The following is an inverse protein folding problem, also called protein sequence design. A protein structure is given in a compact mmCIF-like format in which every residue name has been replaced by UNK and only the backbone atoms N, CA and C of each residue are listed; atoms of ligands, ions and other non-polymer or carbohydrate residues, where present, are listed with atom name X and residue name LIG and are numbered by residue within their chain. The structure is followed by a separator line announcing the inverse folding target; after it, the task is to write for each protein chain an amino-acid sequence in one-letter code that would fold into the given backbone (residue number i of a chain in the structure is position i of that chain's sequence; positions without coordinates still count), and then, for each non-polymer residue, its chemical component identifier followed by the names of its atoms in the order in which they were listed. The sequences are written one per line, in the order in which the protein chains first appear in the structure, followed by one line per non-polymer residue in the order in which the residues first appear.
data_IF_903217162485
#
_entry.id   IF_903217162485
#
_cell.length_a   1.000
_cell.length_b   1.000
_cell.length_c   1.000
_cell.angle_alpha   90.00
_cell.angle_beta   90.00
_cell.angle_gamma   90.00
#
_symmetry.space_group_name_H-M   'P 1'
#
loop_
_entity.id
_entity.type
_entity.pdbx_description
1 polymer ?
#
# COMPACT_ATOMS: atom_id res chain seq x y z
N UNK A 1 18.64 -7.04 6.15
CA UNK A 1 18.32 -5.46 6.62
C UNK A 1 18.74 -4.87 5.11
N UNK A 2 17.42 -4.47 3.98
CA UNK A 2 17.97 -4.71 2.79
C UNK A 2 17.34 -3.30 2.80
N UNK A 3 15.77 -2.63 3.34
CA UNK A 3 14.77 -1.82 2.95
C UNK A 3 15.47 -0.57 4.47
N UNK A 4 16.03 0.48 4.05
CA UNK A 4 15.72 1.45 5.07
C UNK A 4 14.65 1.81 5.96
N UNK A 5 15.04 2.37 7.29
CA UNK A 5 13.54 2.40 7.84
C UNK A 5 13.28 4.18 7.18
N UNK A 6 11.80 4.20 6.61
CA UNK A 6 10.76 5.08 6.51
C UNK A 6 11.27 4.98 5.14
N UNK A 7 11.05 3.49 4.31
CA UNK A 7 11.32 3.93 3.20
C UNK A 7 10.24 3.21 2.28
N UNK A 8 10.22 3.78 0.95
CA UNK A 8 9.07 3.04 0.08
C UNK A 8 9.23 2.88 -1.55
N UNK A 9 9.05 2.01 -2.19
CA UNK A 9 9.50 1.81 -3.84
C UNK A 9 8.22 1.10 -4.24
N UNK A 10 8.32 1.20 -5.72
CA UNK A 10 6.83 1.22 -6.64
C UNK A 10 7.44 -0.65 -6.63
N UNK A 11 6.67 -1.71 -6.33
CA UNK A 11 6.67 -3.30 -6.97
C UNK A 11 5.60 -3.33 -7.96
N UNK A 12 5.86 -4.64 -8.50
CA UNK A 12 4.64 -5.05 -9.48
C UNK A 12 4.29 -6.23 -9.16
N UNK A 13 2.64 -6.85 -8.58
CA UNK A 13 2.46 -7.59 -8.04
C UNK A 13 0.83 -7.65 -8.87
N UNK A 14 0.69 -9.38 -9.36
CA UNK A 14 1.62 -10.18 -9.68
C UNK A 14 2.25 -9.95 -10.78
N UNK A 15 3.53 -10.07 -10.60
CA UNK A 15 4.68 -9.86 -11.81
C UNK A 15 4.72 -11.15 -12.75
N UNK A 16 4.40 -10.94 -14.29
CA UNK A 16 4.10 -11.80 -15.36
C UNK A 16 5.14 -12.43 -16.31
N UNK A 17 6.35 -11.28 -15.82
CA UNK A 17 7.91 -10.88 -17.08
C UNK A 17 7.55 -10.47 -18.03
N UNK A 18 6.01 -10.06 -18.32
CA UNK A 18 5.63 -9.24 -19.92
C UNK A 18 5.84 -7.96 -19.10
N UNK A 19 6.66 -7.25 -19.64
CA UNK A 19 6.81 -5.81 -19.33
C UNK A 19 5.31 -5.33 -19.83
N UNK A 20 4.47 -5.34 -20.65
CA UNK A 20 3.28 -4.98 -21.34
C UNK A 20 2.38 -4.64 -20.12
N UNK A 21 2.25 -6.32 -19.74
CA UNK A 21 1.13 -6.62 -18.57
C UNK A 21 1.97 -6.11 -17.62
N UNK A 22 2.86 -6.18 -17.27
CA UNK A 22 3.34 -5.77 -15.49
C UNK A 22 3.87 -3.86 -15.74
N UNK A 23 3.19 -3.25 -16.92
CA UNK A 23 3.16 -1.67 -16.80
C UNK A 23 1.66 -1.36 -15.95
N UNK A 24 0.60 -1.93 -16.25
CA UNK A 24 -0.52 -2.20 -15.65
C UNK A 24 -0.53 -1.38 -14.31
N UNK A 25 -1.39 -0.27 -14.40
CA UNK A 25 -1.61 0.57 -12.93
C UNK A 25 -2.33 -0.38 -11.90
N UNK A 26 -3.17 -1.25 -12.64
CA UNK A 26 -3.67 -2.12 -10.96
C UNK A 26 -2.77 -3.08 -10.58
N UNK A 27 -1.50 -3.32 -10.73
CA UNK A 27 -0.42 -3.90 -10.99
C UNK A 27 0.75 -3.44 -9.79
N UNK A 28 0.56 -1.70 -9.88
CA UNK A 28 1.50 -1.68 -9.07
C UNK A 28 0.87 -1.45 -7.88
N UNK A 29 1.76 -1.14 -6.88
CA UNK A 29 1.60 -1.34 -4.84
C UNK A 29 2.74 -0.44 -4.64
N UNK A 30 2.62 0.41 -3.68
CA UNK A 30 3.23 0.97 -3.47
C UNK A 30 3.88 0.41 -2.04
N UNK A 31 4.77 -0.23 -1.89
CA UNK A 31 5.90 -1.11 -0.92
C UNK A 31 6.40 0.14 -0.15
N UNK A 32 5.76 -0.30 1.41
CA UNK A 32 6.65 0.69 2.81
C UNK A 32 7.34 0.13 3.19
N UNK A 33 8.48 0.36 3.75
CA UNK A 33 9.12 0.09 5.70
C UNK A 33 8.28 1.16 6.23
N UNK A 34 7.87 0.61 6.95
CA UNK A 34 7.32 2.43 7.91
C UNK A 34 8.75 3.00 8.51
N UNK A 35 7.79 4.40 9.18
CA UNK A 35 8.90 4.82 9.60
C UNK A 35 9.77 4.66 11.25
N UNK A 36 10.18 5.04 12.42
CA UNK A 36 10.45 4.15 13.35
C UNK A 36 9.26 4.29 14.57
N UNK A 37 8.53 5.59 14.44
CA UNK A 37 7.39 6.47 15.39
C UNK A 37 6.12 5.23 15.03
N UNK A 38 6.30 3.99 13.79
CA UNK A 38 5.24 3.49 12.97
C UNK A 38 5.61 1.97 13.29
N UNK A 39 6.44 1.94 13.95
CA UNK A 39 7.14 0.28 14.20
C UNK A 39 8.38 -0.13 13.12
N UNK A 40 8.78 0.91 12.07
CA UNK A 40 9.43 0.13 11.12
C UNK A 40 11.09 0.01 11.37
N UNK A 41 11.15 -0.13 12.83
CA UNK A 41 12.62 -1.02 13.47
C UNK A 41 12.26 -1.86 13.73
N UNK A 42 11.04 -2.48 13.82
CA UNK A 42 11.54 -4.06 14.14
C UNK A 42 11.75 -5.00 13.02
N UNK A 43 12.22 -5.71 13.52
CA UNK A 43 12.49 -7.20 12.37
C UNK A 43 11.72 -8.03 11.55
N UNK A 44 10.61 -7.82 11.88
CA UNK A 44 9.20 -8.59 11.21
C UNK A 44 8.19 -8.03 10.38
N UNK A 45 7.67 -8.88 9.50
CA UNK A 45 6.56 -8.21 8.75
C UNK A 45 5.94 -7.30 9.02
N UNK A 46 5.50 -6.94 10.20
CA UNK A 46 4.89 -5.72 11.12
C UNK A 46 5.62 -4.71 10.68
N UNK A 47 6.80 -3.75 10.39
CA UNK A 47 7.22 -3.39 9.48
C UNK A 47 7.32 -2.45 8.72
N UNK A 48 6.24 -3.80 7.59
CA UNK A 48 5.76 -3.40 6.08
C UNK A 48 4.84 -3.28 5.84
N UNK A 49 4.24 -2.71 4.36
CA UNK A 49 3.11 -2.41 4.23
C UNK A 49 3.02 -2.72 2.48
N UNK A 50 2.22 -3.21 2.04
CA UNK A 50 1.90 -2.93 0.65
C UNK A 50 0.53 -2.72 0.08
N UNK A 51 -0.13 -1.63 -0.58
CA UNK A 51 -1.40 -0.89 -0.76
C UNK A 51 -0.83 -0.79 -2.23
N UNK A 52 -2.40 -1.03 -3.23
CA UNK A 52 -2.76 -0.36 -4.29
C UNK A 52 -2.30 0.94 -4.42
N UNK A 53 -1.83 0.96 -5.40
CA UNK A 53 -1.48 2.44 -6.27
C UNK A 53 -2.90 2.59 -6.23
N UNK A 54 -3.76 2.05 -6.39
CA UNK A 54 -4.89 2.58 -7.19
C UNK A 54 -5.67 3.47 -6.15
N UNK A 55 -5.63 4.85 -6.16
CA UNK A 55 -6.41 5.83 -5.68
C UNK A 55 -7.92 5.31 -5.92
N UNK A 56 -8.94 5.70 -4.30
CA UNK A 56 -10.04 5.72 -4.42
C UNK A 56 -10.82 6.02 -5.11
N UNK A 57 -10.32 7.84 -5.09
CA UNK A 57 -11.33 8.70 -5.34
C UNK A 57 -11.84 8.41 -7.35
N UNK A 58 -10.98 8.60 -8.17
CA UNK A 58 -10.52 8.39 -9.89
C UNK A 58 -9.33 7.78 -9.72
N UNK A 59 -9.17 7.02 -9.36
CA UNK A 59 -7.90 5.74 -9.48
C UNK A 59 -6.37 6.32 -10.04
N UNK A 60 -6.41 7.71 -10.09
CA UNK A 60 -4.65 7.89 -10.45
C UNK A 60 -3.96 7.78 -9.10
N UNK A 61 -2.67 7.22 -9.78
CA UNK A 61 -1.73 6.67 -8.69
C UNK A 61 -1.02 7.44 -7.98
N UNK A 62 -1.51 7.29 -6.52
CA UNK A 62 -0.75 7.97 -5.64
C UNK A 62 0.71 7.31 -4.86
N UNK A 63 1.53 8.14 -3.97
CA UNK A 63 2.50 7.25 -3.62
C UNK A 63 2.74 7.55 -2.24
N UNK A 64 3.86 6.93 -1.37
CA UNK A 64 4.24 7.06 -0.18
C UNK A 64 5.50 8.35 -0.07
N UNK A 65 5.14 9.07 0.60
CA UNK A 65 6.14 10.66 1.06
C UNK A 65 7.00 10.41 2.26
N UNK A 66 8.19 9.81 2.29
CA UNK A 66 9.47 9.36 3.30
C UNK A 66 9.71 10.78 4.00
N UNK A 67 9.39 11.89 3.45
CA UNK A 67 10.33 13.45 4.01
C UNK A 67 9.45 13.46 5.83
N UNK A 68 10.75 14.04 6.51
CA UNK A 68 9.95 14.36 7.23
C UNK A 68 8.77 15.33 7.66
N UNK A 69 7.70 15.60 8.65
CA UNK A 69 6.36 15.79 8.35
C UNK A 69 5.60 15.49 7.46
N UNK A 70 6.05 14.64 6.19
CA UNK A 70 5.04 13.74 5.52
C UNK A 70 4.77 12.58 5.97
N UNK A 71 5.28 11.85 5.50
CA UNK A 71 5.42 10.24 6.27
C UNK A 71 3.91 9.69 5.83
N UNK A 72 3.28 9.75 4.66
CA UNK A 72 2.24 10.00 4.39
C UNK A 72 1.68 9.41 2.88
N UNK A 73 0.87 8.95 2.43
CA UNK A 73 0.37 8.45 1.16
C UNK A 73 -0.52 9.87 0.70
N UNK A 74 0.27 10.77 -0.74
CA UNK A 74 -0.21 11.44 -1.08
C UNK A 74 -0.92 11.23 -2.68
N UNK A 75 -2.10 11.44 -2.97
CA UNK A 75 -3.06 11.37 -4.74
C UNK A 75 -2.78 12.72 -5.09
N UNK A 76 -1.91 12.91 -6.13
CA UNK A 76 -1.43 14.06 -6.32
C UNK A 76 -2.71 15.05 -7.09
N UNK A 77 -3.35 13.89 -7.85
CA UNK A 77 -4.70 14.68 -8.77
C UNK A 77 -6.06 14.88 -7.87
N UNK A 78 -6.24 14.96 -6.59
CA UNK A 78 -7.41 15.65 -6.17
C UNK A 78 -7.13 15.52 -4.50
N UNK A 79 -6.02 15.55 -3.90
CA UNK A 79 -5.14 15.49 -3.01
C UNK A 79 -5.53 14.82 -1.33
N UNK A 80 -6.15 13.65 -2.40
CA UNK A 80 -6.52 12.40 -1.01
C UNK A 80 -5.39 12.28 -0.73
N UNK A 81 -5.31 11.71 0.95
CA UNK A 81 -4.07 11.58 1.85
C UNK A 81 -4.42 10.27 2.44
N UNK A 82 -3.69 9.42 2.33
CA UNK A 82 -4.03 7.95 3.36
C UNK A 82 -2.90 7.88 4.72
N UNK A 83 -3.34 7.07 5.58
CA UNK A 83 -2.51 6.82 6.42
C UNK A 83 -1.60 5.45 6.09
N UNK A 84 -0.30 5.62 6.30
CA UNK A 84 0.90 4.07 6.23
C UNK A 84 0.45 3.21 6.72
N UNK A 85 -0.02 2.98 7.60
CA UNK A 85 -0.09 2.12 8.44
C UNK A 85 -1.87 1.16 8.57
N UNK A 86 -2.49 1.61 7.93
CA UNK A 86 -3.81 1.38 7.75
C UNK A 86 -4.11 1.14 6.17
N UNK A 87 -3.90 2.24 5.19
CA UNK A 87 -3.83 2.66 3.85
C UNK A 87 -5.57 3.25 3.83
N UNK A 88 -5.91 3.97 4.97
CA UNK A 88 -6.93 4.34 5.51
C UNK A 88 -6.95 5.78 4.83
N UNK A 89 -8.10 6.58 3.89
CA UNK A 89 -8.24 7.75 3.68
C UNK A 89 -8.28 8.70 4.56
N UNK A 90 -7.39 9.34 5.10
CA UNK A 90 -8.07 10.61 6.12
C UNK A 90 -8.22 12.15 5.54
N UNK A 91 -8.18 12.64 4.14
CA UNK A 91 -7.94 13.72 3.98
C UNK A 91 -8.12 13.24 2.50
N UNK A 92 -8.79 14.25 2.00
CA UNK A 92 -9.29 14.42 0.12
C UNK A 92 -10.39 13.76 -0.06
N UNK A 93 -10.90 13.95 -1.20
CA UNK A 93 -12.21 13.13 -1.62
C UNK A 93 -12.36 11.36 -1.37
N UNK A 94 -11.54 11.02 -1.33
CA UNK A 94 -11.51 9.61 -1.00
C UNK A 94 -11.99 9.29 0.53
N UNK A 95 -11.40 10.17 1.58
CA UNK A 95 -11.85 10.34 2.74
C UNK A 95 -13.32 10.77 2.76
N UNK A 96 -13.96 10.93 1.99
CA UNK A 96 -15.36 11.42 1.88
C UNK A 96 -16.46 9.80 1.51
N UNK A 97 -15.45 9.11 1.02
CA UNK A 97 -16.42 7.71 0.23
C UNK A 97 -16.63 6.51 1.94
N UNK A 98 -18.08 6.28 1.59
CA UNK A 98 -18.66 5.44 2.92
C UNK A 98 -17.36 3.89 2.48
N UNK A 99 -17.36 3.06 3.67
CA UNK A 99 -16.46 2.01 4.06
C UNK A 99 -17.23 1.10 2.79
N UNK A 100 -16.72 0.25 2.31
CA UNK A 100 -14.63 0.02 2.53
C UNK A 100 -14.43 1.25 1.40
N UNK A 101 -14.95 1.49 0.65
CA UNK A 101 -14.25 2.94 -0.55
C UNK A 101 -13.83 3.63 -0.07
N UNK A 102 -13.17 3.92 1.80
CA UNK A 102 -11.85 4.88 1.88
C UNK A 102 -10.54 4.16 2.36
N UNK A 103 -10.97 2.90 2.28
CA UNK A 103 -9.17 1.61 3.00
C UNK A 103 -8.97 1.17 1.48
N UNK A 104 -7.37 1.07 1.07
CA UNK A 104 -7.01 0.62 0.50
C UNK A 104 -6.90 -0.84 0.53
N UNK A 105 -6.54 -1.54 -0.84
CA UNK A 105 -6.30 -2.73 -1.23
C UNK A 105 -4.94 -3.10 -0.82
N UNK A 106 -4.68 -4.22 0.13
CA UNK A 106 -3.29 -4.27 0.58
C UNK A 106 -2.91 -6.12 0.14
N UNK A 107 -1.46 -5.93 -0.19
CA UNK A 107 -0.70 -7.09 0.12
C UNK A 107 -0.47 -7.62 1.66
N UNK A 108 -0.36 -8.99 2.03
CA UNK A 108 -0.22 -9.54 2.85
C UNK A 108 1.55 -10.10 2.74
N UNK A 109 2.51 -9.72 3.92
CA UNK A 109 3.69 -11.23 3.84
C UNK A 109 3.72 -11.89 4.88
N UNK A 110 4.92 -12.39 4.12
CA UNK A 110 5.48 -13.62 5.66
C UNK A 110 7.21 -13.66 4.95
N UNK A 111 7.76 -13.67 6.72
CA UNK A 111 9.12 -13.85 6.07
C UNK A 111 9.35 -15.28 6.07
N UNK A 112 10.59 -15.77 5.53
CA UNK A 112 10.72 -17.43 5.49
C UNK A 112 12.35 -16.98 6.37
N UNK A 113 12.79 -18.74 6.40
CA UNK A 113 13.75 -18.38 7.40
C UNK A 113 15.25 -17.80 7.29
N UNK A 114 15.20 -17.77 6.13
CA UNK A 114 16.17 -16.73 5.38
C UNK A 114 16.46 -15.53 5.39
N UNK A 115 15.16 -15.05 5.79
CA UNK A 115 14.76 -13.27 5.58
C UNK A 115 14.64 -12.73 4.41
N UNK A 116 13.98 -13.24 3.57
CA UNK A 116 13.51 -13.27 2.56
C UNK A 116 11.89 -12.82 2.46
N UNK A 117 11.32 -11.87 2.35
CA UNK A 117 9.91 -11.39 1.99
C UNK A 117 8.94 -11.75 1.09
N UNK A 118 8.32 -12.54 1.55
CA UNK A 118 7.25 -12.89 0.33
C UNK A 118 5.68 -12.22 0.33
N UNK A 119 5.32 -12.26 -0.93
CA UNK A 119 3.95 -11.93 -0.88
C UNK A 119 2.76 -13.02 -0.29
N UNK A 120 2.28 -12.84 0.28
CA UNK A 120 1.17 -14.17 0.32
C UNK A 120 0.20 -14.06 -0.92
N UNK A 121 -0.18 -15.19 -1.35
CA UNK A 121 -1.11 -15.30 -2.47
C UNK A 121 -2.78 -14.08 -1.71
N UNK A 122 -2.93 -13.41 -2.40
CA UNK A 122 -4.21 -12.26 -1.77
C UNK A 122 -5.67 -13.06 -1.64
N UNK A 123 -6.22 -13.42 -0.95
CA UNK A 123 -7.73 -13.35 -1.45
C UNK A 123 -8.55 -12.28 -1.30
N UNK A 124 -9.02 -12.22 -2.98
CA UNK A 124 -9.52 -10.85 -3.03
C UNK A 124 -10.79 -10.79 -2.65
N UNK A 125 -11.61 -9.77 -1.93
CA UNK A 125 -12.73 -9.45 -1.42
C UNK A 125 -12.76 -8.29 -0.50
N UNK A 126 -13.51 -7.72 0.23
CA UNK A 126 -13.82 -6.08 0.68
C UNK A 126 -13.52 -7.19 2.74
N UNK A 127 -13.58 -8.12 2.43
CA UNK A 127 -13.44 -8.10 4.14
C UNK A 127 -12.16 -9.08 3.95
N UNK A 128 -11.12 -9.32 3.27
CA UNK A 128 -9.52 -9.54 3.31
C UNK A 128 -8.88 -8.49 2.83
N UNK A 129 -8.29 -8.89 1.71
CA UNK A 129 -7.18 -7.89 1.30
C UNK A 129 -7.72 -7.17 0.35
N UNK A 130 -9.23 -6.72 -0.09
CA UNK A 130 -9.47 -5.75 -0.87
C UNK A 130 -10.11 -6.38 -2.36
N UNK A 131 -10.38 -5.09 -2.84
CA UNK A 131 -10.63 -5.09 -4.22
C UNK A 131 -10.09 -4.07 -4.88
N UNK A 132 -9.42 -4.34 -5.74
CA UNK A 132 -8.14 -2.81 -6.31
C UNK A 132 -9.42 -1.89 -6.48
N UNK A 133 -8.66 -0.32 -6.48
CA UNK A 133 -9.46 0.61 -7.22
C UNK A 133 -11.20 0.50 -6.68
N UNK A 134 -11.61 0.11 -5.36
CA UNK A 134 -12.86 -0.07 -4.94
C UNK A 134 -12.45 0.48 -2.96
N UNK A 135 -11.60 -0.80 -2.66
CA UNK A 135 -11.37 -0.72 -1.32
C UNK A 135 -11.62 -2.04 -0.29
N UNK A 136 -11.61 -1.78 0.28
CA UNK A 136 -11.68 -2.63 2.22
C UNK A 136 -12.21 -2.38 3.41
N UNK A 137 -12.63 -2.94 4.05
CA UNK A 137 -13.29 -3.20 5.95
C UNK A 137 -11.31 -2.45 6.63
N UNK A 138 -11.61 -2.17 7.58
CA UNK A 138 -10.07 -1.80 7.96
C UNK A 138 -10.33 -3.17 8.93
N UNK A 139 -9.79 -3.84 9.08
CA UNK A 139 -9.02 -5.18 10.08
C UNK A 139 -8.68 -4.95 11.18
#
# INVERSE_FOLDING_TARGET
KTFPINHSEVITYPSTGDPALDAEAFRKWQFIRLPQELGGDKQDVSSFRAYSMVCLHLWCLWKYWPEEGRKRGECPCHGSMYDPTTGTAFAGPASLQAAPSNTLAQLNFEVDADGFLWVLPPTWGVNDNGVIGYGRFAS
#
